data_IF_051001089295
#
_entry.id   IF_051001089295
#
_cell.length_a   1.000
_cell.length_b   1.000
_cell.length_c   1.000
_cell.angle_alpha   90.00
_cell.angle_beta   90.00
_cell.angle_gamma   90.00
#
_symmetry.space_group_name_H-M   'P 1'
#
loop_
_entity.id
_entity.type
_entity.pdbx_description
1 polymer ?
#
# COMPACT_ATOMS: atom_id res chain seq x y z
N UNK A 1 15.81 11.30 0.71
CA UNK A 1 15.48 12.06 -0.43
C UNK A 1 14.94 13.29 0.26
N UNK A 2 14.98 14.14 -0.62
CA UNK A 2 14.70 15.40 -0.91
C UNK A 2 13.63 15.52 -1.48
N UNK A 3 12.02 16.04 -0.89
CA UNK A 3 11.00 15.82 -1.91
C UNK A 3 10.75 17.41 -3.00
N UNK A 4 11.26 18.43 -2.75
CA UNK A 4 11.05 19.25 -3.17
C UNK A 4 11.28 19.24 -4.80
N UNK A 5 10.46 19.71 -5.77
CA UNK A 5 10.47 19.37 -7.14
C UNK A 5 10.64 18.23 -7.77
N UNK A 6 10.29 16.96 -6.94
CA UNK A 6 10.09 15.52 -6.95
C UNK A 6 8.69 15.65 -7.91
N UNK A 7 8.98 14.34 -9.25
CA UNK A 7 8.12 13.89 -9.78
C UNK A 7 7.33 12.92 -8.87
N UNK A 8 6.50 12.51 -8.36
CA UNK A 8 5.97 11.65 -7.40
C UNK A 8 4.74 10.97 -8.47
N UNK A 9 4.56 9.92 -8.33
CA UNK A 9 2.98 9.56 -8.79
C UNK A 9 2.59 8.54 -7.46
N UNK A 10 1.13 8.25 -7.14
CA UNK A 10 0.73 7.89 -6.51
C UNK A 10 -0.74 6.93 -6.78
N UNK A 11 -0.50 5.92 -7.30
CA UNK A 11 -1.77 5.46 -7.49
C UNK A 11 -2.42 4.99 -6.43
N UNK A 12 -3.95 4.83 -6.70
CA UNK A 12 -5.08 5.31 -5.97
C UNK A 12 -5.02 6.31 -4.92
N UNK A 13 -4.94 7.24 -5.52
CA UNK A 13 -4.76 8.52 -5.42
C UNK A 13 -5.91 9.72 -4.94
N UNK A 14 -7.12 9.00 -5.45
CA UNK A 14 -8.45 9.80 -5.27
C UNK A 14 -8.90 9.49 -3.97
N UNK A 15 -8.53 8.34 -2.78
CA UNK A 15 -8.93 8.41 -1.55
C UNK A 15 -7.89 8.38 -0.27
N UNK A 16 -8.43 7.89 0.46
CA UNK A 16 -7.93 7.23 2.10
C UNK A 16 -6.37 7.71 2.11
N UNK A 17 -5.49 6.93 2.14
CA UNK A 17 -4.42 6.62 2.35
C UNK A 17 -3.48 7.35 0.95
N UNK A 18 -3.85 7.12 -0.23
CA UNK A 18 -3.34 7.59 -1.19
C UNK A 18 -3.58 9.03 -1.18
N UNK A 19 -4.73 9.64 -1.54
CA UNK A 19 -5.36 11.22 -1.30
C UNK A 19 -4.71 11.83 -0.05
N UNK A 20 -4.14 11.22 1.49
CA UNK A 20 -3.43 11.69 2.50
C UNK A 20 -2.09 12.39 2.03
N UNK A 21 -2.12 11.00 1.33
CA UNK A 21 -0.09 10.63 0.86
C UNK A 21 -0.31 12.14 -0.28
N UNK A 22 -0.91 12.13 -1.40
CA UNK A 22 -1.17 13.51 -2.19
C UNK A 22 -0.87 14.82 -1.84
N UNK A 23 -1.46 14.73 -0.78
CA UNK A 23 -1.42 16.43 0.36
C UNK A 23 -0.14 16.40 0.88
N UNK A 24 -0.09 15.60 1.41
CA UNK A 24 1.69 15.90 2.43
C UNK A 24 2.39 15.66 1.28
N UNK A 25 2.69 14.96 0.14
CA UNK A 25 3.76 15.26 -0.83
C UNK A 25 3.92 16.32 -1.11
N UNK A 26 2.45 16.63 -1.90
CA UNK A 26 2.68 18.19 -2.57
C UNK A 26 2.89 19.59 -1.26
N UNK A 27 2.49 19.25 -0.12
CA UNK A 27 2.67 20.17 1.07
C UNK A 27 4.13 20.34 1.27
N UNK A 28 4.99 19.08 0.99
CA UNK A 28 6.45 18.97 0.73
C UNK A 28 7.53 18.91 0.03
N UNK A 29 6.80 19.84 -1.23
CA UNK A 29 6.74 20.16 -2.49
C UNK A 29 7.17 19.93 -3.45
N UNK A 30 6.43 18.09 -3.62
CA UNK A 30 6.33 17.30 -4.41
C UNK A 30 5.47 17.78 -5.69
N UNK A 31 6.11 17.59 -6.65
CA UNK A 31 4.52 17.38 -8.28
C UNK A 31 4.22 15.98 -8.30
N UNK A 32 2.99 16.21 -8.15
CA UNK A 32 2.25 14.80 -7.92
C UNK A 32 1.27 14.66 -9.56
N UNK A 33 1.19 13.55 -9.69
CA UNK A 33 0.62 12.80 -10.63
C UNK A 33 -0.53 12.06 -9.11
N UNK A 34 -1.36 12.35 -9.22
CA UNK A 34 -2.51 11.42 -8.97
C UNK A 34 -3.35 10.99 -10.00
N UNK A 35 -3.10 9.12 -9.68
CA UNK A 35 -3.66 8.27 -10.25
C UNK A 35 -4.53 7.41 -9.58
N UNK A 36 -5.85 7.33 -10.35
CA UNK A 36 -7.14 6.52 -10.39
C UNK A 36 -7.94 6.24 -11.06
N UNK A 37 -8.78 4.90 -11.04
CA UNK A 37 -9.36 4.68 -11.52
C UNK A 37 -10.96 5.49 -11.83
N UNK A 38 -11.11 6.25 -10.27
CA UNK A 38 -12.29 7.30 -10.51
C UNK A 38 -12.02 8.61 -10.72
N UNK A 39 -12.38 9.04 -11.95
CA UNK A 39 -11.90 10.23 -12.52
C UNK A 39 -12.13 11.17 -11.63
N UNK A 40 -13.50 11.48 -11.62
CA UNK A 40 -13.90 12.53 -11.10
C UNK A 40 -13.09 12.98 -9.91
N UNK A 41 -12.91 11.95 -9.32
CA UNK A 41 -12.15 12.02 -7.59
C UNK A 41 -10.21 12.39 -7.55
N UNK A 42 -10.33 11.99 -8.84
CA UNK A 42 -8.65 12.13 -9.07
C UNK A 42 -8.64 13.16 -9.64
N UNK A 43 -9.45 14.09 -10.26
CA UNK A 43 -9.33 15.49 -10.81
C UNK A 43 -9.35 16.33 -9.53
N UNK A 44 -10.40 16.10 -8.71
CA UNK A 44 -10.70 16.72 -7.01
C UNK A 44 -9.10 17.17 -6.45
N UNK A 45 -8.72 15.69 -6.28
CA UNK A 45 -7.46 15.56 -5.62
C UNK A 45 -6.71 15.91 -6.47
N UNK A 46 -6.55 16.04 -7.56
CA UNK A 46 -5.43 17.13 -8.40
C UNK A 46 -5.51 18.37 -8.63
N UNK A 47 -6.49 18.79 -8.22
CA UNK A 47 -7.17 20.22 -8.18
C UNK A 47 -5.92 20.96 -7.15
N UNK A 48 -6.59 19.89 -5.95
CA UNK A 48 -6.38 20.42 -4.45
C UNK A 48 -4.80 20.59 -4.61
N UNK A 49 -4.23 19.48 -4.58
CA UNK A 49 -3.11 19.28 -5.00
C UNK A 49 -1.98 20.33 -5.75
N UNK A 50 -2.22 20.76 -7.00
CA UNK A 50 -1.53 21.78 -7.79
C UNK A 50 -1.31 20.67 -8.74
N UNK A 51 -1.76 19.44 -8.87
CA UNK A 51 -0.75 18.56 -9.41
C UNK A 51 -1.72 17.79 -11.01
N UNK A 52 -1.37 16.58 -11.26
CA UNK A 52 -2.13 16.22 -12.65
C UNK A 52 -2.93 15.02 -11.88
N UNK A 53 -4.39 14.59 -12.63
CA UNK A 53 -5.16 13.84 -12.73
C UNK A 53 -4.27 12.79 -13.84
N UNK A 54 -4.08 11.59 -13.63
CA UNK A 54 -3.97 10.13 -14.92
C UNK A 54 -5.17 9.33 -13.93
N UNK A 55 -5.97 9.11 -15.32
CA UNK A 55 -6.94 7.87 -15.26
C UNK A 55 -6.25 6.57 -15.52
N UNK A 56 -6.10 5.64 -15.15
CA UNK A 56 -5.65 4.48 -14.77
C UNK A 56 -6.49 3.00 -14.44
N UNK A 57 -6.17 1.75 -15.07
CA UNK A 57 -6.82 0.45 -14.21
C UNK A 57 -5.01 -0.13 -13.75
N UNK A 58 -4.49 0.23 -12.57
CA UNK A 58 -3.26 -0.17 -12.21
C UNK A 58 -3.39 -1.87 -12.51
N UNK A 59 -4.70 -2.98 -12.45
CA UNK A 59 -4.44 -3.74 -12.26
C UNK A 59 -4.32 -3.99 -14.08
N UNK A 60 -4.08 -3.35 -15.63
CA UNK A 60 -3.31 -4.00 -16.73
C UNK A 60 -1.84 -2.98 -16.89
N UNK A 61 -1.49 -4.09 -17.72
CA UNK A 61 -0.05 -3.79 -17.68
C UNK A 61 0.08 -2.33 -18.57
N UNK A 62 -0.83 -2.54 -19.90
CA UNK A 62 -0.87 -1.79 -20.44
C UNK A 62 -1.32 -0.26 -20.15
N UNK A 63 -2.36 0.04 -19.32
CA UNK A 63 -2.75 1.23 -18.74
C UNK A 63 -1.79 1.78 -18.13
N UNK A 64 -1.17 0.98 -17.20
CA UNK A 64 0.22 1.11 -15.90
C UNK A 64 1.21 1.98 -17.10
N UNK A 65 1.73 1.29 -18.24
CA UNK A 65 2.66 2.01 -19.15
C UNK A 65 2.31 3.13 -19.67
N UNK A 66 0.95 3.08 -20.27
CA UNK A 66 0.13 4.75 -20.26
C UNK A 66 0.62 6.09 -19.58
N UNK A 67 -0.19 5.67 -18.35
CA UNK A 67 0.29 6.29 -17.13
C UNK A 67 1.51 7.09 -16.87
N UNK A 68 2.59 6.02 -16.93
CA UNK A 68 3.89 6.01 -16.82
C UNK A 68 4.87 7.33 -17.88
N UNK A 69 4.00 6.99 -19.34
CA UNK A 69 4.17 8.11 -20.25
C UNK A 69 3.85 9.16 -20.32
N UNK A 70 2.83 9.35 -19.66
CA UNK A 70 1.59 10.20 -19.20
C UNK A 70 2.15 11.31 -18.68
N UNK A 71 2.55 10.83 -17.73
CA UNK A 71 2.85 11.36 -16.37
C UNK A 71 4.39 12.04 -16.83
N UNK A 72 5.54 11.03 -17.54
CA UNK A 72 6.68 11.37 -17.86
C UNK A 72 6.54 12.57 -18.70
N UNK A 73 5.53 12.75 -19.87
CA UNK A 73 5.70 13.70 -21.07
C UNK A 73 5.47 14.94 -20.01
N UNK A 74 4.14 14.72 -19.38
CA UNK A 74 3.46 16.04 -18.52
C UNK A 74 4.44 16.76 -17.53
N UNK A 75 5.10 16.10 -16.72
CA UNK A 75 5.63 16.41 -15.28
C UNK A 75 7.27 16.14 -15.30
N UNK A 76 7.68 15.51 -16.59
CA UNK A 76 8.93 14.86 -16.35
C UNK A 76 9.34 13.48 -15.88
N UNK A 77 10.93 13.32 -15.68
CA UNK A 77 11.16 12.17 -15.28
C UNK A 77 10.59 11.62 -13.74
N UNK A 78 9.80 10.71 -13.59
CA UNK A 78 9.43 10.14 -12.64
C UNK A 78 10.41 10.01 -11.49
N UNK A 79 10.50 10.76 -10.65
CA UNK A 79 11.64 10.32 -9.07
C UNK A 79 11.34 9.48 -8.48
N UNK A 80 9.72 9.21 -7.85
CA UNK A 80 8.92 8.75 -6.75
C UNK A 80 7.69 7.92 -7.26
N UNK A 81 7.96 6.35 -7.50
CA UNK A 81 6.60 5.72 -7.51
C UNK A 81 5.65 5.32 -6.98
N UNK A 82 5.11 5.88 -5.83
CA UNK A 82 3.87 5.08 -4.60
C UNK A 82 2.75 4.64 -5.31
N UNK A 83 2.80 2.93 -5.55
CA UNK A 83 2.11 1.95 -5.25
C UNK A 83 1.33 1.74 -4.18
N UNK A 84 0.35 2.20 -3.94
CA UNK A 84 -0.50 2.19 -2.82
C UNK A 84 -1.98 1.82 -3.62
N UNK A 85 -2.57 1.74 -4.61
CA UNK A 85 -4.01 1.58 -5.08
C UNK A 85 -3.56 -0.21 -4.37
N UNK A 86 -5.33 -0.53 -4.04
CA UNK A 86 -5.12 -2.01 -3.41
C UNK A 86 -6.66 -1.59 -3.25
N UNK A 87 -7.16 -3.48 -3.05
CA UNK A 87 -8.54 -3.96 -2.37
C UNK A 87 -8.84 -4.61 -1.25
N UNK A 88 -9.58 -4.90 -0.80
CA UNK A 88 -9.86 -6.01 0.31
C UNK A 88 -11.19 -6.55 0.04
N UNK A 89 -11.26 -7.89 -1.04
CA UNK A 89 -12.29 -8.68 -1.36
C UNK A 89 -12.01 -10.16 -1.19
N UNK A 90 -13.03 -11.08 -0.91
CA UNK A 90 -12.89 -12.36 -0.21
C UNK A 90 -13.21 -12.39 1.11
N UNK A 91 -12.52 -13.73 1.74
CA UNK A 91 -13.39 -13.94 2.77
C UNK A 91 -12.44 -15.44 3.17
N UNK A 92 -13.06 -16.32 3.48
CA UNK A 92 -12.70 -17.85 3.68
C UNK A 92 -12.29 -18.65 2.59
N UNK A 93 -11.35 -19.24 2.76
CA UNK A 93 -10.73 -20.24 1.97
C UNK A 93 -11.32 -20.93 0.94
N UNK A 94 -12.33 -21.69 1.44
CA UNK A 94 -13.38 -22.46 1.27
C UNK A 94 -14.41 -21.91 -0.04
N UNK A 95 -15.00 -20.44 0.64
CA UNK A 95 -15.95 -19.76 0.09
C UNK A 95 -15.50 -18.48 -0.92
N UNK A 96 -13.98 -18.43 -1.06
CA UNK A 96 -13.53 -17.32 -1.97
C UNK A 96 -13.29 -17.95 -3.60
N UNK A 97 -13.85 -17.34 -4.50
CA UNK A 97 -13.73 -17.79 -5.53
C UNK A 97 -12.67 -17.81 -6.48
N UNK A 98 -12.47 -17.94 -7.68
CA UNK A 98 -10.80 -17.94 -7.58
C UNK A 98 -10.88 -16.77 -8.57
N UNK A 99 -12.28 -16.64 -9.37
CA UNK A 99 -12.07 -15.07 -9.88
C UNK A 99 -11.60 -13.22 -9.42
N UNK A 100 -12.10 -13.86 -7.71
CA UNK A 100 -12.23 -13.28 -6.69
C UNK A 100 -10.10 -12.89 -6.63
N UNK A 101 -9.76 -14.57 -6.37
CA UNK A 101 -8.75 -14.03 -6.20
C UNK A 101 -7.78 -13.93 -6.83
N UNK A 102 -7.71 -13.60 -8.50
CA UNK A 102 -7.21 -13.47 -9.68
C UNK A 102 -7.30 -12.25 -9.22
N UNK A 103 -8.31 -11.00 -9.61
CA UNK A 103 -8.71 -9.66 -9.50
C UNK A 103 -8.05 -9.05 -8.11
N UNK A 104 -7.84 -9.50 -7.41
CA UNK A 104 -7.52 -9.32 -6.17
C UNK A 104 -5.47 -9.58 -6.06
N UNK A 105 -5.04 -10.65 -6.96
CA UNK A 105 -3.92 -10.68 -7.09
C UNK A 105 -3.51 -9.58 -7.64
N UNK A 106 -4.14 -9.13 -9.52
CA UNK A 106 -4.09 -8.42 -10.02
C UNK A 106 -3.77 -6.69 -9.71
N UNK A 107 -4.63 -6.23 -8.68
CA UNK A 107 -4.83 -5.06 -8.23
C UNK A 107 -3.64 -5.21 -6.80
N UNK A 108 -3.41 -5.89 -5.83
CA UNK A 108 -2.61 -5.60 -5.06
C UNK A 108 -1.44 -6.50 -5.23
N UNK A 109 -1.03 -7.31 -6.02
CA UNK A 109 0.12 -7.66 -6.15
C UNK A 109 0.61 -7.19 -8.18
N UNK A 110 -0.03 -7.30 -9.03
CA UNK A 110 1.01 -7.11 -10.22
C UNK A 110 0.80 -5.64 -10.61
N UNK A 111 0.04 -4.83 -9.90
CA UNK A 111 -0.60 -3.55 -10.07
C UNK A 111 1.80 -2.69 -9.62
N UNK A 112 1.82 -3.59 -8.47
CA UNK A 112 3.11 -3.30 -8.07
C UNK A 112 4.32 -3.18 -8.90
N UNK A 113 4.16 -4.94 -9.80
CA UNK A 113 5.43 -4.88 -10.77
C UNK A 113 5.27 -4.57 -11.78
N UNK A 114 4.07 -3.92 -12.25
CA UNK A 114 3.90 -3.60 -13.38
C UNK A 114 4.06 -1.89 -13.17
N UNK A 115 3.97 -1.23 -12.09
CA UNK A 115 4.69 0.20 -11.63
C UNK A 115 6.23 -0.02 -11.72
N UNK A 116 6.40 -0.47 -11.18
CA UNK A 116 8.18 -0.91 -10.88
C UNK A 116 8.68 -0.80 -12.74
N UNK A 117 8.42 -2.09 -13.29
CA UNK A 117 8.59 -2.48 -14.49
C UNK A 117 8.75 -1.57 -15.37
N UNK A 118 7.53 -0.34 -15.42
CA UNK A 118 7.30 0.84 -16.22
C UNK A 118 8.69 2.02 -15.71
N UNK A 119 8.63 2.21 -14.50
CA UNK A 119 9.90 3.28 -13.55
C UNK A 119 11.24 3.13 -13.78
N UNK A 120 11.25 1.90 -13.25
CA UNK A 120 12.39 1.49 -12.81
C UNK A 120 13.82 1.52 -13.89
N UNK A 121 13.38 1.29 -15.28
CA UNK A 121 14.44 1.47 -16.42
C UNK A 121 15.51 2.77 -16.27
N UNK A 122 14.01 3.65 -16.32
CA UNK A 122 14.54 5.49 -16.29
C UNK A 122 15.52 5.77 -14.85
N UNK A 123 14.71 4.96 -14.02
CA UNK A 123 15.57 5.32 -12.44
C UNK A 123 16.79 4.65 -12.54
N UNK A 124 17.27 3.75 -13.25
CA UNK A 124 18.44 3.30 -13.07
C UNK A 124 19.51 3.56 -14.07
N UNK A 125 18.88 4.08 -15.23
CA UNK A 125 19.80 5.23 -15.90
C UNK A 125 20.46 6.22 -15.05
N UNK A 126 19.39 7.36 -14.33
CA UNK A 126 19.54 8.41 -13.75
C UNK A 126 20.49 8.05 -12.68
N UNK A 127 20.56 6.89 -11.91
CA UNK A 127 21.30 6.30 -10.60
C UNK A 127 20.39 6.57 -9.44
N UNK A 128 19.12 7.25 -9.34
CA UNK A 128 18.84 7.80 -8.47
C UNK A 128 16.96 7.24 -8.47
N UNK A 129 16.25 7.04 -7.41
CA UNK A 129 14.83 6.72 -7.74
C UNK A 129 14.13 6.03 -6.44
N UNK A 130 13.22 6.21 -5.89
CA UNK A 130 12.33 5.68 -4.94
C UNK A 130 10.97 4.99 -5.27
N UNK A 131 11.25 4.23 -4.98
CA UNK A 131 9.67 3.02 -4.79
C UNK A 131 8.96 3.05 -3.31
N UNK A 132 7.87 3.05 -3.07
CA UNK A 132 6.91 2.83 -2.12
C UNK A 132 6.16 2.12 -2.34
N UNK A 133 5.72 1.03 -1.78
CA UNK A 133 4.97 0.39 -1.46
C UNK A 133 3.92 0.15 -0.38
N UNK A 134 2.76 0.17 -0.18
CA UNK A 134 1.34 -0.10 0.44
C UNK A 134 1.36 -1.43 0.56
N UNK A 135 1.47 -2.23 1.51
CA UNK A 135 1.46 -3.21 1.91
C UNK A 135 0.40 -3.05 3.03
N UNK A 136 0.48 -4.31 4.11
CA UNK A 136 -0.32 -4.24 5.63
C UNK A 136 0.47 -4.64 6.39
N UNK A 137 0.11 -4.23 8.03
CA UNK A 137 0.63 -5.31 9.16
C UNK A 137 0.11 -7.01 8.44
N UNK A 138 -0.76 -6.61 8.06
CA UNK A 138 -1.89 -8.10 7.46
C UNK A 138 -0.60 -8.69 6.59
N UNK A 139 0.15 -8.47 5.46
CA UNK A 139 1.69 -8.67 5.04
C UNK A 139 2.81 -8.99 5.88
N UNK A 140 2.13 -8.98 7.01
CA UNK A 140 3.67 -9.78 7.99
C UNK A 140 2.90 -10.17 8.81
N UNK A 141 2.08 -9.89 9.58
CA UNK A 141 1.14 -10.87 10.94
C UNK A 141 0.34 -11.62 11.05
N UNK A 142 -0.48 -11.54 9.01
CA UNK A 142 -1.38 -12.01 8.65
C UNK A 142 -2.59 -11.75 9.31
N UNK A 143 -3.77 -11.90 8.64
CA UNK A 143 -5.26 -11.65 9.17
C UNK A 143 -6.09 -12.65 9.18
N UNK A 144 -6.75 -12.71 10.13
CA UNK A 144 -8.46 -13.15 10.32
C UNK A 144 -9.53 -12.66 9.44
N UNK A 145 -10.37 -13.76 8.58
CA UNK A 145 -10.87 -13.60 7.76
C UNK A 145 -10.89 -12.98 6.21
N UNK A 146 -9.58 -12.78 6.09
CA UNK A 146 -9.18 -12.53 4.47
C UNK A 146 -8.17 -13.34 4.04
N UNK A 147 -8.28 -14.20 3.68
CA UNK A 147 -6.86 -15.04 2.85
C UNK A 147 -6.27 -14.12 1.90
N UNK A 148 -7.01 -14.25 1.00
CA UNK A 148 -6.61 -13.49 -0.31
C UNK A 148 -5.61 -12.48 0.50
N UNK A 149 -6.38 -10.79 0.96
CA UNK A 149 -5.75 -10.14 1.35
C UNK A 149 -4.12 -10.28 2.22
N UNK A 150 -4.49 -11.14 3.10
CA UNK A 150 -2.90 -11.71 3.70
C UNK A 150 -2.04 -11.76 2.83
N UNK A 151 -2.17 -12.64 2.07
CA UNK A 151 -1.39 -13.59 1.06
C UNK A 151 -1.27 -12.61 0.11
N UNK A 152 -2.05 -11.31 -0.39
CA UNK A 152 -1.35 -10.38 -1.35
C UNK A 152 -0.49 -9.58 -1.12
N UNK A 153 -0.50 -9.45 0.64
CA UNK A 153 -0.01 -8.23 1.24
C UNK A 153 1.43 -9.19 2.16
N UNK A 154 1.56 -9.84 1.67
CA UNK A 154 2.91 -11.02 2.14
C UNK A 154 3.58 -10.45 0.60
N UNK A 155 2.88 -10.86 0.01
CA UNK A 155 3.61 -11.05 -1.45
C UNK A 155 3.97 -9.73 -2.10
N UNK A 156 3.70 -8.83 -1.56
CA UNK A 156 3.95 -7.16 -1.66
C UNK A 156 5.44 -7.00 -0.70
N UNK A 157 4.94 -7.42 0.28
CA UNK A 157 6.29 -7.58 1.62
C UNK A 157 8.07 -8.37 1.03
N UNK A 158 7.92 -9.47 0.18
CA UNK A 158 8.64 -10.01 -0.35
C UNK A 158 9.07 -9.33 -1.75
N UNK A 159 7.88 -8.57 -2.21
CA UNK A 159 8.68 -7.79 -3.70
C UNK A 159 9.59 -6.86 -2.91
N UNK A 160 9.00 -6.18 -1.54
CA UNK A 160 9.81 -4.81 -1.69
C UNK A 160 11.18 -5.00 -0.97
N UNK A 161 11.08 -6.28 -0.18
CA UNK A 161 12.44 -7.02 0.43
C UNK A 161 13.33 -6.82 -0.59
N UNK A 162 12.92 -7.78 -1.71
CA UNK A 162 13.92 -7.96 -3.07
C UNK A 162 14.22 -6.84 -3.71
N UNK A 163 13.96 -6.02 -4.41
CA UNK A 163 13.62 -4.59 -4.89
C UNK A 163 14.68 -4.11 -4.09
N UNK A 164 14.53 -3.34 -2.73
CA UNK A 164 15.39 -2.84 -1.83
C UNK A 164 16.74 -3.49 -2.08
N UNK A 165 17.40 -4.99 -1.97
CA UNK A 165 18.67 -5.84 -1.56
C UNK A 165 18.91 -6.08 -3.09
N UNK A 166 18.08 -5.69 -3.79
CA UNK A 166 18.78 -6.01 -5.37
C UNK A 166 18.90 -4.75 -5.71
N UNK A 167 18.44 -3.09 -5.95
CA UNK A 167 19.07 -2.23 -6.19
C UNK A 167 19.40 -1.27 -5.55
N UNK A 168 19.51 -1.30 -4.19
CA UNK A 168 19.95 -0.32 -3.24
C UNK A 168 21.49 0.20 -3.63
N UNK A 169 22.29 -0.38 -4.41
CA UNK A 169 23.68 -0.05 -4.56
C UNK A 169 23.64 0.48 -5.80
N UNK A 170 22.58 0.55 -6.41
CA UNK A 170 22.13 1.23 -7.94
C UNK A 170 21.21 2.58 -7.69
N UNK A 171 21.36 2.94 -6.33
CA UNK A 171 20.57 4.19 -6.13
C UNK A 171 19.43 4.64 -5.66
N UNK A 172 18.52 3.06 -5.73
CA UNK A 172 17.29 3.24 -5.81
C UNK A 172 16.94 2.96 -4.02
N UNK A 173 15.94 3.42 -3.78
CA UNK A 173 16.02 3.38 -2.49
C UNK A 173 14.00 2.87 -2.62
N UNK A 174 13.65 2.27 -1.69
CA UNK A 174 12.45 1.73 -1.18
C UNK A 174 12.14 1.50 -0.02
N UNK A 175 10.44 2.08 0.42
CA UNK A 175 10.00 1.74 1.13
C UNK A 175 8.75 1.06 1.32
N UNK A 176 8.44 0.23 2.48
CA UNK A 176 7.32 -1.00 3.22
C UNK A 176 6.38 -0.28 3.90
N UNK A 177 5.44 0.36 3.12
CA UNK A 177 4.31 1.18 4.23
C UNK A 177 3.11 -0.50 4.61
N UNK A 178 3.50 -0.80 6.09
CA UNK A 178 2.66 -1.33 6.36
C UNK A 178 1.70 -1.31 7.66
N UNK A 179 0.76 -0.13 7.65
CA UNK A 179 -0.22 0.12 8.64
C UNK A 179 -1.07 -1.33 9.18
N UNK A 180 -1.71 -0.70 10.74
CA UNK A 180 -2.40 -1.14 11.10
C UNK A 180 -3.51 -0.63 10.38
N UNK A 181 -5.28 -0.87 11.37
CA UNK A 181 -6.68 0.20 10.83
C UNK A 181 -5.93 1.57 10.67
N UNK A 182 -6.34 2.09 8.62
CA UNK A 182 -7.21 3.41 8.89
C UNK A 182 -8.09 3.75 8.56
N UNK A 183 -8.59 4.69 8.84
CA UNK A 183 -9.77 5.42 8.47
C UNK A 183 -10.30 5.53 6.92
N UNK A 184 -10.29 4.23 6.23
CA UNK A 184 -10.63 4.43 4.94
C UNK A 184 -11.85 4.28 4.56
N UNK A 185 -12.38 4.50 3.31
CA UNK A 185 -13.62 3.61 3.21
C UNK A 185 -13.54 1.76 2.91
N UNK A 186 -12.11 1.61 2.47
CA UNK A 186 -11.92 0.05 2.70
C UNK A 186 -12.40 -0.52 4.13
N UNK A 187 -11.95 0.26 5.23
CA UNK A 187 -11.86 -0.19 6.56
C UNK A 187 -13.59 -0.55 6.69
N UNK A 188 -14.17 1.19 6.54
CA UNK A 188 -15.72 0.94 6.70
C UNK A 188 -16.51 -0.11 6.19
N UNK A 189 -15.96 -0.72 4.97
CA UNK A 189 -16.33 -1.63 4.03
C UNK A 189 -16.43 -2.97 4.67
N UNK A 190 -15.28 -3.12 5.90
CA UNK A 190 -14.90 -4.43 6.19
C UNK A 190 -15.83 -4.79 7.32
N UNK A 191 -16.05 -6.31 7.75
CA UNK A 191 -17.09 -7.11 8.72
C UNK A 191 -16.18 -6.26 10.07
N UNK A 192 -17.42 -5.05 10.83
CA UNK A 192 -16.66 -4.63 11.89
C UNK A 192 -15.91 -5.43 13.01
N UNK A 193 -16.67 -7.21 13.38
CA UNK A 193 -15.51 -7.61 14.12
C UNK A 193 -14.25 -8.31 13.54
N UNK A 194 -14.03 -7.93 12.26
CA UNK A 194 -12.75 -8.52 11.70
C UNK A 194 -12.16 -7.11 12.03
N UNK A 195 -12.31 -5.74 11.66
CA UNK A 195 -11.78 -5.00 11.99
C UNK A 195 -11.39 -4.39 13.60
N UNK A 196 -12.60 -4.44 14.52
CA UNK A 196 -11.96 -4.85 15.59
C UNK A 196 -10.67 -5.63 16.18
N UNK A 197 -11.33 -6.86 15.55
CA UNK A 197 -10.04 -7.88 16.12
C UNK A 197 -8.26 -7.58 15.60
N UNK A 198 -8.52 -7.30 14.13
CA UNK A 198 -7.14 -7.19 13.56
C UNK A 198 -6.69 -5.84 13.24
N UNK A 199 -7.00 -4.62 13.09
CA UNK A 199 -6.79 -2.89 13.03
C UNK A 199 -5.91 -2.73 14.16
N UNK A 200 -6.04 -2.81 15.47
CA UNK A 200 -5.40 -2.70 16.50
C UNK A 200 -6.10 -0.77 16.68
N UNK A 201 -5.11 -0.08 16.88
CA UNK A 201 -5.35 1.51 17.06
C UNK A 201 -5.59 1.79 15.50
N UNK A 202 -6.57 2.30 15.26
CA UNK A 202 -6.91 2.62 14.27
C UNK A 202 -6.30 4.60 13.91
N UNK A 203 -5.87 4.43 13.00
CA UNK A 203 -5.16 5.71 12.53
C UNK A 203 -6.20 6.41 11.37
N UNK A 204 -6.02 8.01 11.27
CA UNK A 204 -6.33 8.94 10.38
C UNK A 204 -5.65 8.30 8.91
N UNK A 205 -5.92 8.75 8.15
CA UNK A 205 -5.16 8.46 7.09
C UNK A 205 -3.85 9.83 6.78
N UNK A 206 -3.81 10.68 7.05
CA UNK A 206 -3.12 11.79 7.53
C UNK A 206 -1.98 11.60 8.24
N UNK A 207 -2.02 10.90 9.24
CA UNK A 207 -0.97 10.12 10.11
C UNK A 207 -0.22 9.67 9.58
N UNK A 208 -0.71 8.59 8.82
CA UNK A 208 0.04 7.43 7.40
C UNK A 208 1.01 7.99 6.39
N UNK A 209 0.00 9.03 5.61
CA UNK A 209 0.48 10.08 5.01
C UNK A 209 1.73 11.03 5.34
N UNK A 210 1.83 11.27 6.67
CA UNK A 210 3.11 11.92 7.35
C UNK A 210 4.35 10.97 7.63
N UNK A 211 3.79 9.54 7.66
CA UNK A 211 5.07 8.83 7.91
C UNK A 211 5.64 8.36 6.32
N UNK A 212 4.76 8.61 5.70
CA UNK A 212 5.29 8.54 4.39
C UNK A 212 6.53 9.27 4.05
N UNK A 213 5.97 10.75 4.44
CA UNK A 213 6.74 11.52 3.92
C UNK A 213 8.44 11.65 4.57
N UNK A 214 7.95 10.95 5.89
CA UNK A 214 9.33 10.87 7.05
C UNK A 214 10.24 9.65 6.34
N UNK A 215 9.11 8.49 6.21
CA UNK A 215 10.33 7.65 5.72
C UNK A 215 11.03 8.02 4.22
N UNK A 216 10.43 8.88 3.69
CA UNK A 216 11.17 9.15 2.24
C UNK A 216 12.50 9.99 2.57
N UNK A 217 11.99 10.78 3.38
CA UNK A 217 13.05 11.72 3.52
C UNK A 217 14.39 11.04 4.27
N UNK A 218 14.12 10.25 5.58
CA UNK A 218 15.16 9.54 5.82
C UNK A 218 15.13 8.22 5.06
N UNK A 219 14.95 7.93 3.97
CA UNK A 219 15.22 6.54 3.35
C UNK A 219 14.60 5.36 4.21
N UNK A 220 13.68 5.27 5.17
CA UNK A 220 13.87 4.21 5.92
C UNK A 220 12.85 2.86 5.17
N UNK A 221 13.33 1.45 5.20
CA UNK A 221 12.77 1.02 4.72
C UNK A 221 11.44 0.05 5.33
N UNK A 222 11.33 -0.18 6.04
CA UNK A 222 9.69 -0.27 7.18
C UNK A 222 9.26 0.69 7.82
N UNK A 223 8.10 1.09 7.28
CA UNK A 223 7.29 2.03 7.47
C UNK A 223 5.68 1.73 8.59
N UNK A 224 6.14 1.64 10.05
CA UNK A 224 5.10 1.26 10.70
C UNK A 224 3.72 2.21 10.87
N UNK A 225 3.07 2.25 11.13
CA UNK A 225 1.72 3.52 11.35
C UNK A 225 1.10 3.74 12.62
N UNK A 226 2.08 2.64 14.12
CA UNK A 226 1.93 2.50 14.87
C UNK A 226 3.08 1.65 16.17
N UNK A 227 3.76 2.47 16.92
CA UNK A 227 5.20 1.46 17.24
C UNK A 227 4.20 -0.28 17.75
N UNK A 228 2.98 -0.52 18.26
CA UNK A 228 2.75 -1.73 18.80
C UNK A 228 3.04 -3.11 17.63
N UNK A 229 2.58 -2.19 16.53
CA UNK A 229 2.95 -3.18 15.24
C UNK A 229 4.42 -3.12 15.49
N UNK A 230 5.54 -3.15 16.22
CA UNK A 230 7.02 -3.53 16.43
C UNK A 230 6.62 -4.70 17.16
N UNK A 231 6.32 -4.45 18.63
CA UNK A 231 5.96 -5.13 19.42
C UNK A 231 5.14 -6.67 18.98
N UNK A 232 4.39 -6.74 18.15
CA UNK A 232 4.11 -7.80 17.40
C UNK A 232 4.51 -8.51 16.79
N UNK A 233 5.45 -7.86 15.67
CA UNK A 233 6.49 -8.53 14.84
C UNK A 233 7.21 -9.27 15.79
N UNK A 234 7.94 -8.47 16.96
CA UNK A 234 9.32 -8.75 17.38
C UNK A 234 8.47 -10.37 17.83
N UNK A 235 7.43 -10.24 18.66
CA UNK A 235 6.53 -11.44 19.53
C UNK A 235 6.36 -12.89 18.15
N UNK A 236 6.26 -12.60 17.40
CA UNK A 236 6.11 -13.54 15.85
C UNK A 236 7.50 -14.19 15.64
N UNK A 237 8.49 -13.39 15.56
CA UNK A 237 9.89 -13.33 15.33
C UNK A 237 9.84 -14.48 16.25
N UNK A 238 9.97 -14.40 17.56
CA UNK A 238 10.63 -14.42 18.64
C UNK A 238 10.65 -15.84 18.81
N UNK A 239 9.11 -16.89 18.82
CA UNK A 239 7.89 -17.20 19.44
C UNK A 239 6.97 -17.52 18.04
N UNK A 240 7.05 -17.83 16.84
CA UNK A 240 6.36 -18.29 15.85
C UNK A 240 5.20 -19.50 16.40
N UNK A 241 5.49 -20.04 17.59
CA UNK A 241 4.20 -21.22 17.53
C UNK A 241 3.70 -20.55 18.77
N UNK A 242 4.09 -19.53 19.67
CA UNK A 242 3.45 -18.92 21.34
C UNK A 242 2.62 -18.58 20.20
N UNK A 243 2.89 -17.96 19.31
CA UNK A 243 2.06 -16.38 18.10
C UNK A 243 0.90 -17.63 17.52
N UNK A 244 1.12 -18.03 17.32
CA UNK A 244 0.32 -18.89 16.20
C UNK A 244 -0.64 -19.42 17.30
N UNK A 245 -0.61 -19.93 18.67
CA UNK A 245 -1.38 -20.39 19.46
C UNK A 245 -2.63 -19.09 20.10
N UNK A 246 -1.68 -18.11 20.22
CA UNK A 246 -2.61 -16.74 20.68
C UNK A 246 -3.34 -16.55 19.53
N UNK A 247 -3.13 -16.74 18.28
CA UNK A 247 -3.97 -16.02 17.15
C UNK A 247 -4.81 -17.02 16.86
N UNK A 248 -5.13 -18.04 17.32
CA UNK A 248 -6.03 -19.62 16.80
C UNK A 248 -7.20 -18.79 17.64
N UNK A 249 -6.29 -18.84 18.95
CA UNK A 249 -7.63 -18.29 19.98
C UNK A 249 -8.65 -17.16 19.91
N UNK A 250 -7.69 -15.79 19.39
CA UNK A 250 -8.75 -15.12 18.74
C UNK A 250 -9.37 -15.33 17.26
N UNK A 251 -9.25 -16.56 16.28
CA UNK A 251 -10.14 -17.25 15.52
C UNK A 251 -11.25 -17.52 16.16
N UNK A 252 -11.07 -18.50 17.12
CA UNK A 252 -12.08 -19.28 17.63
C UNK A 252 -12.85 -17.96 18.91
N UNK A 253 -12.81 -17.31 19.18
CA UNK A 253 -13.28 -16.20 20.19
C UNK A 253 -14.58 -15.77 18.82
N UNK A 254 -13.85 -15.21 17.71
CA UNK A 254 -14.03 -14.25 16.40
C UNK A 254 -15.82 -15.57 16.22
N UNK A 255 -15.26 -16.42 15.98
CA UNK A 255 -16.15 -17.74 15.04
C UNK A 255 -17.72 -17.65 16.56
N UNK A 256 -16.99 -17.72 17.95
CA UNK A 256 -18.08 -17.51 18.64
C UNK A 256 -18.88 -16.99 18.82
N UNK A 257 -18.59 -15.50 18.70
CA UNK A 257 -18.96 -14.20 18.41
C UNK A 257 -20.23 -14.28 17.51
N UNK A 258 -19.46 -14.77 16.27
CA UNK A 258 -20.51 -15.03 14.92
C UNK A 258 -21.76 -15.79 14.82
N UNK A 259 -21.87 -16.67 16.05
CA UNK A 259 -22.65 -17.40 16.16
C UNK A 259 -23.71 -16.49 17.31
N UNK A 260 -25.34 -16.25 16.53
CA UNK A 260 -26.52 -15.52 17.17
C UNK A 260 -26.63 -16.20 18.52
N UNK A 261 -26.90 -15.68 19.65
CA UNK A 261 -27.70 -16.58 20.82
C UNK A 261 -29.07 -16.62 20.18
N UNK A 262 -28.89 -18.59 20.34
CA UNK A 262 -29.94 -19.47 19.83
C UNK A 262 -31.18 -19.02 20.74
#
# INVERSE_FOLDING_TARGET
MELSGKVTIVTGGASGIGAASCRALAAAGARIAVVDRDQPRCDAVAEEVGGIAVLADVSDESSVNAMVAEVSSRLGPIDICFSNAGVATGGDILTTEPEVWNAQWAVNVMAHVYAVRAVLPGMLERGTGYLVHTASIAGILTSHGNVTYATTKHAVVGLAEWLSITYHHRGIRVSLIAPLGVRTPMLERADPRFAAAVAGPIKEPEEVAQSVVDAIRDERFLVLSDPIAHTWIQRKTDDPERWLRGMRRVQQQLEERAVPPG
#
